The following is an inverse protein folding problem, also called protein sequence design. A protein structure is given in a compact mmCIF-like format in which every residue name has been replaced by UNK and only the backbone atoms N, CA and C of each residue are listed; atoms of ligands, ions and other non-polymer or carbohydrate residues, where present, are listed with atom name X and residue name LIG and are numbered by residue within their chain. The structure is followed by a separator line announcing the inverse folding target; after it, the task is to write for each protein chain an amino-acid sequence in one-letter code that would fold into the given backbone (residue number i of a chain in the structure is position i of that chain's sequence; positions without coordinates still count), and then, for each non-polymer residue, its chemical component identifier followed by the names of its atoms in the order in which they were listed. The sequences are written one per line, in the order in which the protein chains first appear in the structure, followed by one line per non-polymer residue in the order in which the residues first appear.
data_IF_104986644997
#
_entry.id   IF_104986644997
#
_cell.length_a   1.000
_cell.length_b   1.000
_cell.length_c   1.000
_cell.angle_alpha   90.00
_cell.angle_beta   90.00
_cell.angle_gamma   90.00
#
_symmetry.space_group_name_H-M   'P 1'
#
loop_
_entity.id
_entity.type
_entity.pdbx_description
1 polymer ?
#
# COMPACT_ATOMS: atom_id res chain seq x y z
N UNK A 1 -21.81 7.79 6.03
CA UNK A 1 -22.12 6.86 6.94
C UNK A 1 -20.87 5.59 6.48
N UNK A 2 -20.02 5.88 7.00
CA UNK A 2 -18.60 5.08 6.35
C UNK A 2 -19.19 3.56 6.91
N UNK A 3 -19.24 2.38 6.05
CA UNK A 3 -19.65 1.34 6.22
C UNK A 3 -18.23 0.96 7.14
N UNK A 4 -18.75 -0.01 8.32
CA UNK A 4 -17.73 -0.73 8.76
C UNK A 4 -17.25 -1.87 8.14
N UNK A 5 -15.89 -1.91 7.92
CA UNK A 5 -15.47 -2.48 7.13
C UNK A 5 -15.64 -4.59 7.42
N UNK A 6 -16.11 -4.31 9.04
CA UNK A 6 -16.45 -5.91 9.65
C UNK A 6 -17.55 -6.46 8.48
N UNK A 7 -18.50 -5.69 7.59
CA UNK A 7 -18.96 -6.37 6.47
C UNK A 7 -18.25 -7.14 5.45
N UNK A 8 -17.15 -6.77 5.34
CA UNK A 8 -16.98 -7.45 4.16
C UNK A 8 -15.65 -8.42 4.32
N UNK A 9 -15.21 -8.58 5.86
CA UNK A 9 -13.99 -9.83 6.09
C UNK A 9 -14.89 -10.78 6.40
N UNK A 10 -15.63 -11.66 5.62
CA UNK A 10 -16.08 -12.65 5.44
C UNK A 10 -15.31 -13.53 4.45
N UNK A 11 -13.63 -14.30 4.57
CA UNK A 11 -12.89 -15.06 3.50
C UNK A 11 -12.36 -14.24 2.71
N UNK A 12 -11.62 -13.31 3.17
CA UNK A 12 -11.21 -13.27 2.37
C UNK A 12 -9.51 -13.14 2.12
N UNK A 13 -9.28 -13.41 0.69
CA UNK A 13 -7.98 -14.11 0.28
C UNK A 13 -6.36 -13.31 0.17
N UNK A 14 -6.71 -11.72 0.06
CA UNK A 14 -5.96 -10.81 0.62
C UNK A 14 -6.68 -9.02 0.39
N UNK A 15 -5.61 -8.46 0.91
CA UNK A 15 -6.20 -6.80 1.17
C UNK A 15 -5.29 -5.85 0.39
N UNK A 16 -6.21 -4.84 -0.85
CA UNK A 16 -5.45 -4.40 -1.11
C UNK A 16 -5.21 -2.40 -0.56
N UNK A 17 -4.21 -2.19 0.11
CA UNK A 17 -4.53 -1.06 0.88
C UNK A 17 -4.09 0.30 0.00
N UNK A 18 -4.86 1.77 -0.17
CA UNK A 18 -4.27 1.99 -1.04
C UNK A 18 -4.06 3.88 -0.45
N UNK A 19 -2.70 3.95 -0.38
CA UNK A 19 -2.52 5.48 -0.31
C UNK A 19 -1.91 6.57 -1.35
N UNK A 20 -2.62 7.38 -1.07
CA UNK A 20 -2.53 8.70 -1.47
C UNK A 20 -0.82 9.32 -0.75
N UNK A 21 0.41 9.28 -1.32
CA UNK A 21 1.90 9.98 -0.80
C UNK A 21 1.69 11.40 -0.24
N UNK A 22 1.53 11.69 -1.77
CA UNK A 22 1.12 13.38 -1.62
C UNK A 22 0.15 14.17 -0.78
N UNK A 23 -0.57 13.39 0.31
CA UNK A 23 -2.04 14.02 1.29
C UNK A 23 -1.04 14.18 2.48
N UNK A 24 -0.47 14.79 2.78
CA UNK A 24 0.67 14.93 3.58
C UNK A 24 -0.79 14.84 5.21
N UNK A 25 -1.72 15.72 5.02
CA UNK A 25 -2.73 16.24 6.09
C UNK A 25 -3.43 15.19 6.58
N UNK A 26 -3.76 14.06 5.20
CA UNK A 26 -4.41 12.70 5.92
C UNK A 26 -3.66 11.52 6.52
N UNK A 27 -2.12 11.84 6.46
CA UNK A 27 -1.62 10.68 7.35
C UNK A 27 -1.70 10.05 8.61
N UNK A 28 -2.76 10.99 9.16
CA UNK A 28 -3.19 10.02 10.76
C UNK A 28 -4.63 9.57 10.01
N UNK A 29 -5.06 9.95 9.75
CA UNK A 29 -6.76 8.99 8.72
C UNK A 29 -6.16 7.53 8.26
N UNK A 30 -4.93 7.64 7.57
CA UNK A 30 -4.42 6.78 6.88
C UNK A 30 -4.03 5.48 7.94
N UNK A 31 -3.31 6.15 9.04
CA UNK A 31 -2.44 5.54 10.25
C UNK A 31 -3.70 4.96 11.19
N UNK A 32 -4.79 5.50 11.11
CA UNK A 32 -6.01 5.30 11.91
C UNK A 32 -6.40 3.80 11.48
N UNK A 33 -6.79 3.96 9.90
CA UNK A 33 -7.33 2.79 8.83
C UNK A 33 -6.48 2.04 8.46
N UNK A 34 -5.32 1.75 8.68
CA UNK A 34 -4.32 1.27 8.88
C UNK A 34 -4.36 0.35 10.04
N UNK A 35 -4.47 0.65 11.35
CA UNK A 35 -4.55 0.11 12.19
C UNK A 35 -5.56 -0.73 12.49
N UNK A 36 -6.81 -0.27 11.98
CA UNK A 36 -8.08 -0.81 11.96
C UNK A 36 -7.84 -2.35 10.95
N UNK A 37 -7.49 -2.22 9.80
CA UNK A 37 -6.97 -3.13 8.75
C UNK A 37 -6.14 -4.43 9.45
N UNK A 38 -5.56 -3.83 10.38
CA UNK A 38 -4.16 -5.29 10.83
C UNK A 38 -4.98 -5.30 11.91
N UNK A 39 -6.40 -4.88 12.39
CA UNK A 39 -6.54 -5.34 13.80
C UNK A 39 -7.83 -6.71 13.35
N UNK A 40 -8.70 -6.46 12.13
CA UNK A 40 -9.84 -7.32 11.40
C UNK A 40 -8.93 -8.17 10.96
N UNK A 41 -7.73 -8.16 9.90
CA UNK A 41 -7.42 -9.37 9.06
C UNK A 41 -6.19 -9.62 9.41
N UNK A 42 -5.65 -10.65 9.84
CA UNK A 42 -4.22 -11.30 10.75
C UNK A 42 -3.58 -11.91 9.85
N UNK A 43 -4.21 -12.66 9.11
CA UNK A 43 -3.71 -14.06 7.98
C UNK A 43 -3.80 -13.77 6.71
N UNK A 44 -4.77 -12.89 5.96
CA UNK A 44 -4.52 -12.76 4.88
C UNK A 44 -3.34 -11.79 4.38
N UNK A 45 -3.16 -11.54 3.19
CA UNK A 45 -1.58 -11.01 2.70
C UNK A 45 -2.22 -9.67 2.55
N UNK A 46 -1.54 -8.55 3.00
CA UNK A 46 -1.96 -7.53 2.50
C UNK A 46 -1.12 -6.66 1.48
N UNK A 47 -1.46 -5.97 0.77
CA UNK A 47 -0.48 -5.51 -0.26
C UNK A 47 -1.18 -3.62 -0.26
N UNK A 48 0.32 -2.99 -0.07
CA UNK A 48 0.03 -1.52 0.18
C UNK A 48 0.58 -1.00 -0.71
N UNK A 49 -0.27 0.05 -1.58
CA UNK A 49 0.02 0.90 -2.79
C UNK A 49 0.24 2.33 -2.63
N UNK A 50 1.85 2.41 -2.30
CA UNK A 50 1.87 4.09 -2.24
C UNK A 50 1.65 4.77 -3.47
N UNK A 51 0.42 5.41 -3.47
CA UNK A 51 0.20 5.92 -4.75
C UNK A 51 0.04 7.20 -5.08
N UNK A 52 0.68 8.08 -6.42
CA UNK A 52 0.82 9.44 -6.56
C UNK A 52 2.06 9.59 -6.30
N UNK A 53 3.48 8.98 -6.76
CA UNK A 53 4.52 9.08 -6.17
C UNK A 53 5.13 10.18 -7.35
N UNK A 54 4.51 10.35 -8.38
CA UNK A 54 5.14 11.33 -9.57
C UNK A 54 5.08 13.12 -8.92
N UNK A 55 3.94 13.31 -7.90
CA UNK A 55 3.50 14.64 -7.06
C UNK A 55 4.49 14.88 -6.19
N UNK A 56 5.32 13.61 -5.45
CA UNK A 56 6.57 14.02 -4.66
C UNK A 56 7.94 14.05 -5.88
N UNK A 57 7.65 14.08 -7.15
CA UNK A 57 9.29 13.61 -8.17
C UNK A 57 9.49 13.05 -8.49
N UNK A 58 9.10 11.88 -8.21
CA UNK A 58 9.55 10.39 -8.52
C UNK A 58 8.51 9.54 -9.43
N UNK A 59 9.36 8.32 -9.86
CA UNK A 59 8.65 7.28 -10.40
C UNK A 59 9.10 6.12 -9.93
N UNK A 60 8.24 4.88 -10.59
CA UNK A 60 8.32 3.86 -10.14
C UNK A 60 9.52 3.16 -10.38
N UNK A 61 10.85 3.43 -11.32
CA UNK A 61 12.02 3.34 -11.32
C UNK A 61 13.14 4.10 -10.26
N UNK A 62 12.35 4.84 -10.22
CA UNK A 62 13.71 5.94 -9.86
C UNK A 62 13.30 5.97 -7.91
N UNK A 63 11.94 5.97 -7.49
CA UNK A 63 12.03 5.58 -6.41
C UNK A 63 12.84 4.49 -5.38
N UNK A 64 13.08 3.43 -6.19
CA UNK A 64 14.02 2.56 -5.80
C UNK A 64 15.44 2.97 -5.11
N UNK A 65 15.92 4.27 -5.81
CA UNK A 65 16.93 4.75 -5.55
C UNK A 65 16.93 5.46 -4.33
N UNK A 66 15.62 5.99 -4.11
CA UNK A 66 15.42 7.20 -2.80
C UNK A 66 14.82 6.27 -1.61
N UNK A 67 15.88 5.52 -0.85
CA UNK A 67 15.30 5.11 0.25
C UNK A 67 14.75 5.45 1.73
N UNK A 68 15.86 6.72 1.23
CA UNK A 68 15.14 7.81 2.37
C UNK A 68 13.89 7.68 2.25
N UNK A 69 13.35 8.61 1.13
CA UNK A 69 11.86 8.76 1.17
C UNK A 69 10.76 7.40 1.16
N UNK A 70 11.19 6.53 1.10
CA UNK A 70 10.69 5.23 1.46
C UNK A 70 10.32 5.18 2.63
N UNK A 71 11.44 5.38 3.61
CA UNK A 71 11.52 5.00 5.22
C UNK A 71 10.95 6.65 5.83
N UNK A 72 10.96 7.38 5.49
CA UNK A 72 10.14 8.77 5.68
C UNK A 72 8.74 8.47 5.31
N UNK A 73 7.99 8.15 4.31
CA UNK A 73 6.35 7.33 4.36
C UNK A 73 6.03 6.10 4.82
N UNK A 74 7.02 5.41 4.62
CA UNK A 74 6.58 4.40 5.56
C UNK A 74 6.48 4.51 7.68
N UNK A 75 7.46 5.39 7.90
CA UNK A 75 7.33 5.80 9.08
C UNK A 75 6.64 6.77 9.83
N UNK A 76 6.32 7.93 8.41
CA UNK A 76 5.06 9.01 8.47
C UNK A 76 3.92 8.06 8.79
N UNK A 77 3.41 6.41 7.95
CA UNK A 77 2.31 6.32 7.85
C UNK A 77 2.03 5.39 8.96
N UNK A 78 2.79 4.85 9.74
CA UNK A 78 3.08 3.57 10.51
C UNK A 78 3.26 2.54 9.44
N UNK A 79 2.97 2.17 8.27
CA UNK A 79 3.39 1.12 7.77
C UNK A 79 4.84 0.05 7.62
N UNK A 80 4.57 -0.65 8.22
CA UNK A 80 5.71 -1.40 8.41
C UNK A 80 5.99 -2.77 7.35
N UNK A 81 6.86 -2.99 6.82
CA UNK A 81 7.28 -3.88 6.12
C UNK A 81 6.99 -5.04 7.03
N UNK A 82 6.28 -6.59 6.44
CA UNK A 82 6.20 -8.02 7.17
C UNK A 82 6.67 -7.87 8.44
N UNK A 83 5.71 -8.54 9.99
CA UNK A 83 6.27 -8.75 10.79
C UNK A 83 5.59 -10.22 11.42
N UNK A 84 6.50 -10.67 12.12
CA UNK A 84 5.90 -12.53 12.19
C UNK A 84 4.30 -12.61 12.08
N UNK A 85 3.70 -13.39 11.22
CA UNK A 85 2.39 -13.97 11.08
C UNK A 85 1.73 -13.44 9.57
N UNK A 86 2.01 -12.28 9.39
CA UNK A 86 1.51 -11.12 8.61
C UNK A 86 2.14 -11.08 6.97
N UNK A 87 1.81 -11.56 5.94
CA UNK A 87 2.47 -10.57 4.89
C UNK A 87 2.23 -9.53 4.14
N UNK A 88 3.26 -8.50 4.27
CA UNK A 88 2.70 -7.35 3.81
C UNK A 88 4.19 -6.64 2.57
N UNK A 89 3.55 -6.66 2.04
CA UNK A 89 4.18 -6.30 0.86
C UNK A 89 3.81 -4.30 0.80
N UNK A 90 4.87 -3.92 0.30
CA UNK A 90 4.70 -2.02 -0.20
C UNK A 90 5.01 -2.01 -1.68
N UNK A 91 4.27 -1.34 -2.92
CA UNK A 91 4.84 -1.36 -3.83
C UNK A 91 4.24 0.36 -3.84
N UNK A 92 5.12 1.17 -4.30
CA UNK A 92 5.34 2.54 -4.88
C UNK A 92 4.87 2.78 -6.12
N UNK A 93 3.58 3.27 -6.29
CA UNK A 93 3.27 3.25 -8.00
C UNK A 93 2.76 4.93 -8.38
N UNK A 94 2.61 5.32 -9.62
CA UNK A 94 1.92 6.54 -9.95
C UNK A 94 0.73 5.49 -10.88
N UNK A 95 -0.50 5.58 -10.19
CA UNK A 95 -1.63 4.65 -11.18
C UNK A 95 -2.01 5.41 -12.49
N UNK A 96 -1.68 6.86 -12.00
CA UNK A 96 -2.06 7.93 -13.45
C UNK A 96 -0.81 7.55 -15.08
N UNK A 97 0.26 7.67 -13.83
CA UNK A 97 1.16 7.37 -14.62
C UNK A 97 1.99 5.94 -15.14
N UNK A 98 1.26 4.54 -14.91
CA UNK A 98 1.57 3.67 -14.79
C UNK A 98 0.59 3.26 -16.16
N UNK A 99 0.94 2.51 -17.28
CA UNK A 99 0.19 1.72 -18.29
C UNK A 99 -0.09 0.30 -17.74
N UNK A 100 -1.42 0.23 -17.41
CA UNK A 100 -2.27 -1.19 -16.94
C UNK A 100 -1.78 -2.44 -17.85
N UNK A 101 -1.32 -1.72 -19.00
CA UNK A 101 -1.08 -3.07 -20.20
C UNK A 101 0.18 -3.92 -20.11
N UNK A 102 1.07 -2.53 -19.58
CA UNK A 102 2.66 -3.37 -19.10
C UNK A 102 2.78 -4.00 -18.12
N UNK A 103 3.10 -5.67 -18.72
CA UNK A 103 3.11 -6.81 -17.83
C UNK A 103 4.35 -6.77 -16.32
N UNK A 104 5.21 -6.08 -17.14
CA UNK A 104 6.42 -6.05 -16.63
C UNK A 104 6.12 -4.40 -15.44
N UNK A 105 5.26 -3.87 -15.69
CA UNK A 105 4.57 -2.33 -14.05
C UNK A 105 5.27 -2.58 -12.61
N UNK A 106 5.26 -2.00 -11.99
CA UNK A 106 5.27 -2.68 -10.55
C UNK A 106 4.31 -2.75 -10.09
N UNK A 107 2.47 -2.09 -10.66
CA UNK A 107 1.14 -2.27 -10.58
C UNK A 107 1.37 -3.99 -10.63
N UNK A 108 1.22 -4.41 -11.59
CA UNK A 108 1.21 -5.56 -11.79
C UNK A 108 2.52 -6.67 -11.25
N UNK A 109 3.11 -6.56 -10.89
CA UNK A 109 4.17 -7.39 -10.32
C UNK A 109 3.81 -7.64 -8.66
N UNK A 110 2.92 -6.43 -8.38
CA UNK A 110 2.33 -6.48 -7.16
C UNK A 110 1.12 -7.18 -6.94
N UNK A 111 0.36 -6.93 -8.02
CA UNK A 111 -0.87 -7.92 -7.93
C UNK A 111 -0.26 -9.50 -7.76
N UNK A 112 0.64 -9.77 -8.93
CA UNK A 112 1.44 -11.21 -9.05
C UNK A 112 1.54 -11.75 -7.63
N UNK A 113 2.34 -10.99 -6.91
CA UNK A 113 2.92 -10.97 -5.41
C UNK A 113 1.65 -11.16 -4.49
N UNK A 114 0.64 -10.51 -4.44
CA UNK A 114 -0.76 -11.16 -3.74
C UNK A 114 -1.64 -12.10 -4.44
N UNK A 115 -0.98 -12.52 -5.70
CA UNK A 115 -1.99 -13.57 -5.98
C UNK A 115 -1.46 -15.27 -5.58
N UNK A 116 -0.17 -14.92 -5.03
CA UNK A 116 1.08 -16.33 -4.71
C UNK A 116 0.71 -16.63 -3.30
#
# INVERSE_FOLDING_TARGET
VRMSWKDYFYNVDGVVFIVDTADDQRFDEVRDSWAAVRSLEREAPILVLMNKIDLLGETSSSIANNLQLMDDLEAALGIGRSTEGQKIDVAYVSIVGESTYNKDSKLCKAFEWLSE
#
